data_IF_375194481166
#
_entry.id   IF_375194481166
#
_cell.length_a   1.000
_cell.length_b   1.000
_cell.length_c   1.000
_cell.angle_alpha   90.00
_cell.angle_beta   90.00
_cell.angle_gamma   90.00
#
_symmetry.space_group_name_H-M   'P 1'
#
loop_
_entity.id
_entity.type
_entity.pdbx_description
1 polymer ?
#
# COMPACT_ATOMS: atom_id res chain seq x y z
N UNK A 1 4.99 8.39 -26.02
CA UNK A 1 6.18 8.62 -24.76
C UNK A 1 5.33 9.29 -23.87
N UNK A 2 5.24 7.97 -22.80
CA UNK A 2 4.62 8.41 -21.05
C UNK A 2 5.48 9.46 -20.72
N UNK A 3 4.73 10.43 -20.47
CA UNK A 3 5.09 11.69 -19.99
C UNK A 3 5.79 11.43 -18.14
N UNK A 4 7.05 11.58 -17.92
CA UNK A 4 7.53 10.79 -16.85
C UNK A 4 7.45 12.07 -15.85
N UNK A 5 6.33 11.41 -14.80
CA UNK A 5 6.63 12.35 -13.93
C UNK A 5 7.06 12.08 -12.38
N UNK A 6 8.35 12.91 -12.44
CA UNK A 6 9.52 13.39 -11.49
C UNK A 6 9.07 13.20 -10.55
N UNK A 7 7.96 13.28 -10.01
CA UNK A 7 7.46 13.64 -8.38
C UNK A 7 6.41 12.37 -8.42
N UNK A 8 6.64 11.78 -8.89
CA UNK A 8 5.99 10.35 -8.76
C UNK A 8 7.36 9.29 -7.96
N UNK A 9 8.25 9.60 -8.74
CA UNK A 9 9.10 8.68 -8.52
C UNK A 9 10.39 9.46 -7.16
N UNK A 10 9.97 10.31 -6.88
CA UNK A 10 10.42 11.06 -5.41
C UNK A 10 9.70 10.56 -4.64
N UNK A 11 8.12 10.34 -4.59
CA UNK A 11 7.54 10.08 -3.70
C UNK A 11 7.92 8.57 -3.39
N UNK A 12 7.61 7.71 -4.77
CA UNK A 12 8.04 5.91 -3.95
C UNK A 12 9.33 6.50 -3.34
N UNK A 13 10.19 7.23 -3.70
CA UNK A 13 11.41 7.03 -3.24
C UNK A 13 11.24 7.04 -1.77
N UNK A 14 10.87 8.21 -1.46
CA UNK A 14 10.20 8.85 0.05
C UNK A 14 9.38 7.86 0.88
N UNK A 15 8.64 7.11 0.38
CA UNK A 15 7.81 5.93 0.86
C UNK A 15 8.72 4.77 1.21
N UNK A 16 9.63 4.22 0.20
CA UNK A 16 10.76 3.33 1.21
C UNK A 16 11.58 4.05 1.74
N UNK A 17 12.23 5.09 1.88
CA UNK A 17 13.07 5.90 3.13
C UNK A 17 12.10 5.77 4.53
N UNK A 18 10.24 5.65 4.46
CA UNK A 18 9.92 5.75 5.70
C UNK A 18 9.47 4.73 6.12
N UNK A 19 9.56 3.44 4.94
CA UNK A 19 9.75 1.79 5.48
C UNK A 19 10.64 1.47 6.10
N UNK A 20 12.41 1.71 5.58
CA UNK A 20 13.30 1.85 6.21
C UNK A 20 13.25 1.85 7.44
N UNK A 21 13.03 3.13 8.21
CA UNK A 21 12.81 4.17 9.21
C UNK A 21 11.66 3.49 10.20
N UNK A 22 10.81 2.88 9.63
CA UNK A 22 9.82 2.46 10.46
C UNK A 22 9.79 1.21 11.35
N UNK A 23 10.87 0.58 10.46
CA UNK A 23 11.75 -0.77 11.01
C UNK A 23 12.94 0.09 12.05
N UNK A 24 13.34 0.86 11.73
CA UNK A 24 14.64 1.49 12.41
C UNK A 24 15.27 1.09 14.05
N UNK A 25 14.03 0.43 14.21
CA UNK A 25 13.89 0.48 16.18
C UNK A 25 13.64 1.16 16.88
N UNK A 26 12.77 2.39 16.04
CA UNK A 26 11.87 3.36 17.18
C UNK A 26 10.62 3.59 16.98
N UNK A 27 9.85 3.31 18.33
CA UNK A 27 8.78 3.31 18.35
C UNK A 27 8.01 4.81 17.65
N UNK A 28 8.78 5.86 17.61
CA UNK A 28 8.24 6.99 17.28
C UNK A 28 7.58 6.80 15.70
N UNK A 29 9.28 6.30 14.83
CA UNK A 29 8.98 6.59 13.70
C UNK A 29 7.94 5.19 13.23
N UNK A 30 7.96 3.95 14.04
CA UNK A 30 7.37 2.71 13.34
C UNK A 30 5.72 3.47 13.56
N UNK A 31 5.23 3.90 14.98
CA UNK A 31 3.83 4.42 14.78
C UNK A 31 3.41 5.31 13.90
N UNK A 32 4.67 6.87 13.08
CA UNK A 32 3.72 7.45 12.91
C UNK A 32 4.11 7.31 11.39
N UNK A 33 4.75 6.84 10.65
CA UNK A 33 5.43 5.72 9.24
C UNK A 33 4.44 5.22 8.99
N UNK A 34 3.87 3.98 9.79
CA UNK A 34 2.79 2.89 9.34
C UNK A 34 1.74 4.04 8.41
N UNK A 35 1.23 5.38 9.36
CA UNK A 35 0.26 5.78 9.10
C UNK A 35 -0.37 5.96 7.63
N UNK A 36 0.66 5.97 6.63
CA UNK A 36 0.80 6.86 5.13
C UNK A 36 1.57 5.79 4.59
N UNK A 37 2.51 5.54 4.73
CA UNK A 37 3.55 5.04 3.68
C UNK A 37 2.72 3.43 3.07
N UNK A 38 2.18 2.58 3.73
CA UNK A 38 1.35 1.58 2.73
C UNK A 38 0.26 1.97 2.05
N UNK A 39 -0.42 2.63 2.83
CA UNK A 39 -1.42 3.61 1.37
C UNK A 39 -0.94 4.05 0.69
N UNK A 40 0.06 4.97 0.87
CA UNK A 40 0.59 5.84 0.13
C UNK A 40 1.39 5.21 -1.41
N UNK A 41 1.90 4.02 -1.33
CA UNK A 41 2.45 2.94 -2.47
C UNK A 41 1.01 2.87 -3.07
N UNK A 42 0.37 2.14 -2.37
CA UNK A 42 -1.15 1.75 -3.37
C UNK A 42 -1.75 2.92 -4.37
N UNK A 43 -2.21 3.73 -3.34
CA UNK A 43 -2.13 5.25 -4.39
C UNK A 43 -1.49 5.82 -5.19
N UNK A 44 -0.41 5.20 -5.31
CA UNK A 44 0.64 5.81 -6.49
C UNK A 44 0.35 4.82 -7.56
N UNK A 45 0.75 3.31 -6.97
CA UNK A 45 0.05 2.36 -8.11
C UNK A 45 -0.97 2.33 -8.59
N UNK A 46 -2.28 3.02 -8.21
CA UNK A 46 -3.41 3.14 -8.61
C UNK A 46 -3.65 4.01 -9.77
N UNK A 47 -2.59 5.58 -9.22
CA UNK A 47 -2.32 6.56 -10.15
C UNK A 47 -2.13 6.29 -11.28
N UNK A 48 -0.80 5.61 -11.56
CA UNK A 48 -0.58 4.79 -12.75
C UNK A 48 -0.81 3.91 -13.14
N UNK A 49 -2.09 3.28 -12.50
CA UNK A 49 -3.06 2.46 -13.60
C UNK A 49 -3.80 3.30 -14.84
N UNK A 50 -4.11 2.07 -15.71
CA UNK A 50 -4.41 2.99 -17.13
C UNK A 50 -5.77 1.83 -17.29
N UNK A 51 -7.18 1.47 -17.19
CA UNK A 51 -7.63 0.26 -17.71
C UNK A 51 -7.60 0.18 -19.06
N UNK A 52 -8.10 -1.18 -19.09
CA UNK A 52 -7.89 -2.23 -20.94
C UNK A 52 -9.19 -2.49 -20.69
N UNK A 53 -9.48 -2.70 -22.29
CA UNK A 53 -11.11 -2.82 -22.43
C UNK A 53 -11.07 -4.17 -22.97
N UNK A 54 -10.33 -4.76 -23.37
CA UNK A 54 -10.12 -6.23 -23.51
C UNK A 54 -9.87 -7.27 -22.74
N UNK A 55 -10.24 -8.45 -22.49
CA UNK A 55 -9.30 -9.34 -20.96
C UNK A 55 -8.35 -10.11 -21.69
N UNK A 56 -8.02 -9.80 -22.59
CA UNK A 56 -6.86 -10.30 -23.69
C UNK A 56 -5.40 -9.18 -22.93
N UNK A 57 -5.97 -8.02 -23.15
CA UNK A 57 -5.17 -6.87 -22.53
C UNK A 57 -4.71 -6.52 -21.56
N UNK A 58 -6.16 -7.12 -20.77
CA UNK A 58 -5.53 -7.25 -18.80
C UNK A 58 -4.64 -8.65 -18.66
N UNK A 59 -5.04 -9.50 -19.16
CA UNK A 59 -4.09 -11.02 -18.99
C UNK A 59 -2.85 -10.55 -19.55
N UNK A 60 -2.06 -9.52 -20.35
CA UNK A 60 -0.79 -9.81 -20.75
C UNK A 60 -0.18 -8.53 -19.85
N UNK A 61 -0.81 -7.78 -19.26
CA UNK A 61 -0.67 -6.45 -18.35
C UNK A 61 -0.48 -7.01 -17.41
N UNK A 62 -1.15 -7.70 -16.67
CA UNK A 62 -0.57 -8.88 -15.68
C UNK A 62 0.25 -9.50 -15.54
N UNK A 63 0.44 -10.95 -16.41
CA UNK A 63 1.61 -11.12 -16.88
C UNK A 63 2.70 -10.47 -16.71
N UNK A 64 2.89 -9.12 -17.48
CA UNK A 64 4.28 -8.16 -17.15
C UNK A 64 4.25 -8.08 -15.71
N UNK A 65 3.67 -7.54 -14.96
CA UNK A 65 3.39 -7.46 -13.66
C UNK A 65 3.77 -8.20 -12.43
N UNK A 66 3.41 -9.47 -12.76
CA UNK A 66 4.01 -10.59 -12.60
C UNK A 66 5.24 -11.10 -12.53
N UNK A 67 5.84 -10.80 -13.71
CA UNK A 67 7.26 -11.20 -13.64
C UNK A 67 8.10 -9.87 -13.14
N UNK A 68 7.31 -8.73 -13.10
CA UNK A 68 8.23 -7.80 -12.68
C UNK A 68 8.17 -7.67 -11.00
N UNK A 69 7.28 -8.20 -10.17
CA UNK A 69 6.64 -8.08 -8.84
C UNK A 69 7.56 -9.22 -8.51
N UNK A 70 6.72 -10.77 -8.77
CA UNK A 70 7.02 -12.33 -8.76
C UNK A 70 8.31 -12.38 -8.67
N UNK A 71 8.97 -12.46 -9.49
CA UNK A 71 10.48 -12.68 -10.15
C UNK A 71 11.23 -12.20 -8.99
N UNK A 72 11.57 -11.00 -8.97
CA UNK A 72 12.27 -10.06 -7.51
C UNK A 72 11.68 -10.91 -6.31
N UNK A 73 10.48 -11.12 -6.42
CA UNK A 73 10.49 -11.96 -4.45
C UNK A 73 11.15 -13.12 -4.55
N UNK A 74 10.80 -14.22 -5.77
CA UNK A 74 11.14 -14.96 -5.56
C UNK A 74 12.49 -15.77 -5.72
N UNK A 75 13.21 -14.40 -6.33
CA UNK A 75 14.82 -14.32 -6.31
C UNK A 75 15.10 -13.94 -5.05
N UNK A 76 14.93 -12.95 -4.12
CA UNK A 76 15.36 -12.08 -3.62
C UNK A 76 14.95 -13.47 -2.49
N UNK A 77 13.60 -14.36 -2.16
CA UNK A 77 13.44 -14.79 -1.50
C UNK A 77 14.12 -16.62 -0.90
N UNK A 78 14.32 -16.52 -2.23
CA UNK A 78 15.31 -17.61 -2.28
C UNK A 78 16.88 -17.85 -1.88
N UNK A 79 17.61 -15.91 -2.29
CA UNK A 79 18.63 -15.86 -2.20
C UNK A 79 19.13 -15.76 -0.35
N UNK A 80 17.72 -15.22 0.39
CA UNK A 80 17.82 -15.46 2.01
C UNK A 80 17.73 -16.65 2.21
N UNK A 81 17.14 -17.63 1.72
CA UNK A 81 16.73 -18.96 2.41
C UNK A 81 17.90 -19.69 2.14
N UNK A 82 18.57 -19.19 0.98
CA UNK A 82 20.14 -19.99 0.96
C UNK A 82 21.38 -19.30 1.51
N UNK A 83 21.36 -17.91 2.13
CA UNK A 83 21.98 -17.33 3.29
C UNK A 83 21.41 -18.11 4.54
N UNK A 84 20.22 -18.42 5.08
CA UNK A 84 20.03 -18.78 6.23
C UNK A 84 20.16 -20.31 6.57
N UNK A 85 20.56 -21.33 5.27
CA UNK A 85 21.05 -22.50 4.90
C UNK A 85 22.24 -22.40 5.16
N UNK A 86 23.29 -21.35 4.81
CA UNK A 86 24.58 -21.09 5.10
C UNK A 86 24.89 -21.20 6.18
N UNK A 87 24.09 -20.44 7.20
CA UNK A 87 23.90 -20.00 8.55
C UNK A 87 23.90 -20.91 9.64
N UNK A 88 22.72 -21.85 9.21
CA UNK A 88 22.17 -22.58 10.38
C UNK A 88 22.71 -24.31 9.52
N UNK A 89 22.77 -24.51 8.87
CA UNK A 89 22.72 -25.81 8.24
C UNK A 89 21.28 -26.73 8.15
N UNK A 90 20.45 -25.94 8.60
CA UNK A 90 19.37 -27.02 8.74
C UNK A 90 18.48 -26.96 7.86
N UNK A 91 17.84 -27.70 7.34
CA UNK A 91 17.36 -28.56 6.07
C UNK A 91 16.10 -28.08 5.93
N UNK A 92 15.44 -28.23 7.62
CA UNK A 92 14.02 -28.08 7.41
C UNK A 92 13.79 -26.89 7.74
N UNK A 93 14.66 -26.08 8.55
CA UNK A 93 14.46 -24.49 8.66
C UNK A 93 13.78 -23.81 6.86
N UNK A 94 14.72 -24.52 6.11
CA UNK A 94 15.16 -23.66 4.35
C UNK A 94 13.55 -24.42 4.06
N UNK A 95 13.54 -25.82 4.03
CA UNK A 95 12.19 -26.05 3.38
C UNK A 95 11.06 -25.42 4.05
N UNK A 96 10.36 -25.14 5.56
CA UNK A 96 10.15 -24.09 6.16
C UNK A 96 9.82 -23.00 5.73
N UNK A 97 11.30 -22.04 5.76
CA UNK A 97 10.98 -20.74 4.78
C UNK A 97 10.63 -20.88 3.30
N UNK A 98 10.92 -21.68 2.63
CA UNK A 98 10.59 -21.75 1.17
C UNK A 98 8.71 -21.86 1.23
N UNK A 99 8.55 -22.91 2.18
CA UNK A 99 7.08 -22.66 2.26
C UNK A 99 6.37 -21.64 2.69
N UNK A 100 6.47 -21.04 3.59
CA UNK A 100 6.35 -19.29 4.07
C UNK A 100 6.77 -18.46 2.92
N UNK A 101 7.75 -18.78 2.12
CA UNK A 101 7.74 -17.66 1.00
C UNK A 101 6.31 -17.87 -0.14
N UNK A 102 6.18 -19.60 -0.23
CA UNK A 102 5.56 -19.58 -1.10
C UNK A 102 3.64 -19.56 -0.30
N UNK A 103 3.03 -19.73 0.42
CA UNK A 103 1.96 -19.40 1.01
C UNK A 103 1.83 -17.53 1.15
N UNK A 104 3.34 -17.16 1.52
CA UNK A 104 3.13 -15.36 1.76
C UNK A 104 2.14 -15.57 2.71
N UNK A 105 1.76 -13.97 3.06
CA UNK A 105 0.67 -13.38 3.72
C UNK A 105 1.25 -13.19 5.16
N UNK A 106 0.51 -13.34 6.16
CA UNK A 106 1.29 -13.69 7.99
C UNK A 106 2.69 -14.68 8.35
N UNK A 107 2.27 -15.23 7.31
CA UNK A 107 3.40 -16.63 7.36
C UNK A 107 4.86 -16.01 7.30
N UNK A 108 5.02 -14.85 6.47
CA UNK A 108 5.96 -14.15 6.27
C UNK A 108 6.66 -13.59 7.43
N UNK A 109 7.05 -14.55 8.64
CA UNK A 109 7.69 -13.51 9.67
C UNK A 109 9.14 -13.50 9.27
N UNK A 110 10.03 -12.66 10.19
CA UNK A 110 11.44 -12.24 10.66
C UNK A 110 11.70 -11.80 9.30
N UNK A 111 12.84 -12.56 8.46
CA UNK A 111 13.62 -12.12 7.85
C UNK A 111 12.47 -11.73 6.00
N UNK A 112 11.30 -12.39 6.00
CA UNK A 112 10.86 -12.22 4.86
C UNK A 112 9.70 -11.25 4.94
N UNK A 113 9.09 -10.29 6.37
CA UNK A 113 8.48 -9.44 6.63
C UNK A 113 7.77 -8.15 5.61
N UNK A 114 8.97 -7.85 5.03
CA UNK A 114 8.31 -6.57 4.08
C UNK A 114 8.15 -7.10 2.89
N UNK A 115 8.36 -8.63 2.58
CA UNK A 115 7.95 -8.97 1.22
C UNK A 115 6.59 -9.34 1.02
N UNK A 116 5.87 -9.34 2.27
CA UNK A 116 4.25 -9.02 2.14
C UNK A 116 2.99 -8.23 1.06
N UNK A 117 4.33 -6.72 1.75
CA UNK A 117 3.65 -5.76 0.45
C UNK A 117 3.83 -6.03 -1.21
N UNK A 118 4.10 -7.11 -1.54
CA UNK A 118 4.60 -7.18 -2.86
C UNK A 118 3.28 -8.33 -2.83
N UNK A 119 3.38 -9.37 -2.62
CA UNK A 119 2.55 -10.29 -2.56
C UNK A 119 0.60 -9.59 -3.01
N UNK A 120 0.42 -8.48 -1.68
CA UNK A 120 -0.65 -7.67 -1.68
C UNK A 120 -0.84 -6.88 -2.92
N UNK A 121 -0.04 -5.99 -2.87
CA UNK A 121 0.27 -5.54 -4.46
C UNK A 121 -0.05 -5.76 -5.70
N UNK A 122 0.43 -7.05 -5.52
CA UNK A 122 0.03 -7.69 -7.03
C UNK A 122 -1.42 -8.46 -6.99
N UNK A 123 -1.76 -8.82 -6.27
CA UNK A 123 -2.85 -9.34 -6.04
C UNK A 123 -4.28 -7.91 -6.14
N UNK A 124 -3.92 -7.05 -5.32
CA UNK A 124 -4.91 -5.31 -5.82
C UNK A 124 -4.53 -5.26 -7.06
N UNK A 125 -3.62 -5.04 -7.81
CA UNK A 125 -3.93 -4.74 -9.28
C UNK A 125 -4.66 -5.96 -9.94
N UNK A 126 -4.33 -7.27 -9.46
CA UNK A 126 -5.27 -8.53 -9.85
C UNK A 126 -6.53 -7.67 -9.96
N UNK A 127 -7.27 -8.12 -8.76
CA UNK A 127 -8.50 -7.81 -8.50
C UNK A 127 -8.99 -6.23 -9.29
N UNK A 128 -8.08 -5.13 -8.93
CA UNK A 128 -8.77 -4.03 -9.29
C UNK A 128 -8.68 -3.63 -10.89
N UNK A 129 -7.57 -4.52 -11.69
CA UNK A 129 -8.18 -4.93 -13.01
C UNK A 129 -9.54 -5.20 -13.85
N UNK A 130 -9.76 -6.58 -12.89
CA UNK A 130 -10.95 -7.18 -13.60
C UNK A 130 -11.85 -6.31 -13.03
N UNK A 131 -11.85 -5.70 -12.07
CA UNK A 131 -13.03 -4.80 -11.07
C UNK A 131 -13.21 -3.88 -12.48
N UNK A 132 -12.08 -3.40 -12.63
CA UNK A 132 -12.02 -1.95 -14.15
C UNK A 132 -12.98 -2.67 -15.19
N UNK A 133 -12.31 -3.85 -15.35
CA UNK A 133 -12.99 -4.58 -16.57
C UNK A 133 -14.30 -5.12 -17.04
N UNK A 134 -14.66 -5.07 -15.56
CA UNK A 134 -15.80 -5.83 -15.34
C UNK A 134 -17.50 -4.72 -15.18
N UNK A 135 -16.67 -3.71 -13.95
CA UNK A 135 -17.95 -2.66 -13.24
C UNK A 135 -17.81 -1.16 -14.64
N UNK A 136 -18.49 -1.10 -15.33
CA UNK A 136 -18.41 -0.19 -15.91
C UNK A 136 -19.31 1.07 -15.76
N UNK A 137 -20.28 0.74 -14.92
CA UNK A 137 -21.15 2.31 -13.75
C UNK A 137 -20.16 1.96 -12.71
N UNK A 138 -20.04 3.58 -12.61
CA UNK A 138 -19.72 4.24 -11.60
C UNK A 138 -20.10 3.93 -10.21
N UNK A 139 -21.52 4.06 -10.11
CA UNK A 139 -22.05 3.99 -8.77
C UNK A 139 -21.66 2.43 -8.33
N UNK A 140 -21.77 1.69 -9.48
CA UNK A 140 -21.41 -0.21 -9.10
C UNK A 140 -19.84 -0.13 -8.62
N UNK A 141 -18.88 0.42 -8.95
CA UNK A 141 -17.56 0.67 -8.77
C UNK A 141 -17.70 0.97 -7.34
N UNK A 142 -18.52 2.20 -6.97
CA UNK A 142 -18.38 3.02 -5.84
C UNK A 142 -18.80 1.75 -4.32
N UNK A 143 -19.80 1.31 -4.63
CA UNK A 143 -20.81 0.11 -4.00
C UNK A 143 -19.89 -0.85 -3.60
N UNK A 144 -19.18 -1.65 -5.06
CA UNK A 144 -18.05 -2.36 -4.37
C UNK A 144 -16.68 -2.08 -3.96
N UNK A 145 -16.52 -1.24 -4.10
CA UNK A 145 -15.03 -0.76 -3.55
C UNK A 145 -15.81 -0.16 -1.57
N UNK A 146 -17.16 0.10 -1.36
CA UNK A 146 -17.89 0.66 0.00
C UNK A 146 -17.81 -0.91 0.46
N UNK A 147 -18.38 -1.83 -0.06
CA UNK A 147 -18.69 -3.35 0.14
C UNK A 147 -17.27 -4.08 0.66
N UNK A 148 -16.23 -3.70 -0.22
CA UNK A 148 -14.37 -4.67 0.18
C UNK A 148 -14.05 -3.89 1.37
N UNK A 149 -14.06 -2.09 1.89
CA UNK A 149 -13.92 -1.73 2.72
C UNK A 149 -14.55 -2.31 3.89
N UNK A 150 -15.88 -2.33 3.94
CA UNK A 150 -17.08 -3.39 5.25
C UNK A 150 -16.66 -4.22 5.48
N UNK A 151 -15.97 -5.17 5.03
CA UNK A 151 -15.49 -6.73 4.93
C UNK A 151 -14.74 -6.96 5.39
N UNK A 152 -13.53 -5.83 5.18
CA UNK A 152 -12.81 -5.66 5.93
C UNK A 152 -12.42 -5.30 7.18
N UNK A 153 -13.01 -4.34 7.35
CA UNK A 153 -13.44 -4.08 8.96
C UNK A 153 -14.20 -5.32 10.11
N UNK A 154 -15.15 -5.88 9.26
CA UNK A 154 -15.61 -7.35 9.78
C UNK A 154 -14.82 -8.15 10.04
N UNK A 155 -13.87 -8.75 8.82
CA UNK A 155 -12.61 -9.26 9.03
C UNK A 155 -11.69 -9.30 10.60
N UNK A 156 -11.52 -7.40 10.37
CA UNK A 156 -10.46 -7.21 11.26
C UNK A 156 -11.44 -7.28 12.83
N UNK A 157 -12.55 -7.25 13.22
CA UNK A 157 -13.39 -7.06 14.32
C UNK A 157 -14.02 -8.37 14.61
N UNK A 158 -13.20 -9.79 14.15
CA UNK A 158 -13.58 -10.56 14.91
C UNK A 158 -11.96 -11.69 14.75
N UNK A 159 -11.68 -11.63 16.02
CA UNK A 159 -9.93 -12.04 16.11
C UNK A 159 -10.09 -13.78 15.91
N UNK A 160 -10.63 -14.51 15.34
CA UNK A 160 -11.06 -16.08 14.91
C UNK A 160 -10.44 -15.61 13.64
N UNK A 161 -10.94 -14.92 12.94
CA UNK A 161 -10.52 -14.78 11.43
C UNK A 161 -9.19 -14.61 11.62
N UNK A 162 -8.48 -13.74 12.00
CA UNK A 162 -7.26 -12.98 12.09
C UNK A 162 -5.85 -13.69 12.63
N UNK A 163 -7.24 -14.84 12.79
CA UNK A 163 -5.59 -16.21 13.04
C UNK A 163 -5.16 -17.04 11.71
N UNK A 164 -6.46 -16.88 11.00
CA UNK A 164 -6.26 -17.74 9.53
C UNK A 164 -5.21 -17.16 9.07
N UNK A 165 -3.86 -17.65 8.25
CA UNK A 165 -3.15 -17.32 7.55
C UNK A 165 -3.47 -17.54 6.16
N UNK A 166 -4.15 -16.39 5.61
CA UNK A 166 -4.42 -16.39 4.34
C UNK A 166 -3.64 -16.22 3.33
N UNK A 167 -3.88 -16.87 2.19
CA UNK A 167 -3.02 -16.93 1.40
C UNK A 167 -2.14 -15.58 0.56
N UNK A 168 -0.97 -15.05 0.64
CA UNK A 168 -0.64 -13.58 0.25
C UNK A 168 -1.03 -12.24 0.49
N UNK A 169 -1.51 -12.53 1.98
CA UNK A 169 -2.36 -11.50 2.28
C UNK A 169 -3.75 -11.00 2.04
N UNK A 170 -4.47 -11.88 1.03
CA UNK A 170 -5.62 -11.46 0.37
C UNK A 170 -6.34 -10.62 1.02
N UNK A 171 -6.69 -11.43 2.41
CA UNK A 171 -7.72 -9.74 3.03
C UNK A 171 -7.03 -8.42 2.92
N UNK A 172 -6.13 -8.43 3.03
CA UNK A 172 -5.28 -7.17 2.93
C UNK A 172 -5.81 -6.26 2.14
N UNK A 173 -6.13 -6.99 0.85
CA UNK A 173 -6.52 -6.51 -0.39
C UNK A 173 -7.80 -5.91 -0.75
N UNK A 174 -8.54 -6.00 0.34
CA UNK A 174 -9.76 -6.03 0.60
C UNK A 174 -9.70 -4.01 0.90
N UNK A 175 -9.06 -3.76 1.88
CA UNK A 175 -8.82 -2.22 2.57
C UNK A 175 -7.67 -1.72 1.23
N UNK A 176 -6.89 -2.55 0.84
CA UNK A 176 -5.68 -1.65 -0.14
C UNK A 176 -6.23 -1.26 -1.70
N UNK A 177 -7.32 -2.12 -2.22
CA UNK A 177 -7.95 -1.26 -3.22
C UNK A 177 -8.83 -0.38 -3.11
N UNK A 178 -9.14 -0.16 -2.08
CA UNK A 178 -9.60 1.70 -1.50
C UNK A 178 -8.56 2.41 -1.70
N UNK A 179 -7.67 2.47 -1.65
CA UNK A 179 -6.41 2.93 -1.38
C UNK A 179 -5.86 3.09 -2.80
N UNK A 180 -6.22 1.91 -3.72
CA UNK A 180 -5.45 1.60 -5.07
C UNK A 180 -7.03 2.61 -5.94
N UNK A 181 -7.82 2.46 -5.75
CA UNK A 181 -8.77 2.97 -6.06
C UNK A 181 -8.87 4.82 -6.51
N UNK A 182 -9.00 5.07 -4.88
CA UNK A 182 -8.22 6.69 -4.98
C UNK A 182 -7.43 7.23 -5.13
N UNK A 183 -6.34 6.54 -5.49
CA UNK A 183 -5.03 6.79 -6.50
C UNK A 183 -5.30 6.78 -7.93
N UNK A 184 -6.39 5.86 -8.49
CA UNK A 184 -6.71 5.46 -10.07
C UNK A 184 -7.52 7.11 -10.26
N UNK A 185 -8.70 7.43 -9.14
CA UNK A 185 -9.65 7.82 -9.53
C UNK A 185 -8.83 9.84 -9.24
N UNK A 186 -8.01 9.97 -8.63
CA UNK A 186 -7.31 10.93 -8.33
C UNK A 186 -6.65 11.73 -9.55
N UNK A 187 -6.29 10.73 -10.40
CA UNK A 187 -5.77 11.75 -11.71
C UNK A 187 -7.12 12.51 -12.74
N UNK A 188 -8.43 12.37 -12.21
CA UNK A 188 -9.21 13.46 -13.03
C UNK A 188 -9.36 14.51 -12.08
N UNK A 189 -9.34 14.08 -10.62
CA UNK A 189 -9.74 15.25 -9.97
C UNK A 189 -8.61 15.80 -8.94
N UNK A 190 -7.31 15.85 -9.55
CA UNK A 190 -6.02 16.09 -9.22
C UNK A 190 -5.19 17.87 -9.22
N UNK A 191 -6.24 18.41 -9.36
CA UNK A 191 -6.55 19.88 -9.14
C UNK A 191 -6.62 20.60 -8.00
N UNK A 192 -7.51 19.63 -7.19
CA UNK A 192 -7.63 19.41 -6.00
C UNK A 192 -6.69 19.40 -4.68
N UNK A 193 -6.00 18.48 -4.84
CA UNK A 193 -4.61 18.37 -4.24
C UNK A 193 -3.66 19.58 -4.24
N UNK A 194 -3.58 20.18 -5.29
CA UNK A 194 -2.77 21.31 -5.51
C UNK A 194 -3.07 22.74 -5.19
N UNK A 195 -4.17 22.57 -4.24
CA UNK A 195 -5.18 23.89 -3.30
C UNK A 195 -4.25 23.82 -2.23
N UNK A 196 -3.47 25.52 -2.16
CA UNK A 196 -2.71 25.54 -1.01
C UNK A 196 -3.82 25.40 0.43
N UNK A 197 -5.21 25.90 0.42
CA UNK A 197 -6.43 25.40 1.39
C UNK A 197 -6.64 23.71 1.27
N UNK A 198 -6.67 22.77 0.46
CA UNK A 198 -6.62 21.49 1.08
C UNK A 198 -5.70 20.81 1.88
N UNK A 199 -3.95 21.84 1.39
CA UNK A 199 -3.11 21.11 2.66
C UNK A 199 -3.09 21.56 3.80
N UNK A 200 -3.44 22.97 3.84
CA UNK A 200 -3.62 23.27 5.07
C UNK A 200 -5.06 22.45 5.59
N UNK A 201 -5.92 22.05 5.56
CA UNK A 201 -6.73 21.19 6.28
C UNK A 201 -6.00 20.27 6.32
N UNK A 202 -5.47 19.31 5.68
CA UNK A 202 -5.01 18.00 5.62
C UNK A 202 -4.27 18.22 6.95
N UNK A 203 -3.18 19.46 7.04
CA UNK A 203 -2.66 19.69 7.68
C UNK A 203 -2.91 19.85 9.40
N UNK A 204 -4.10 20.51 9.42
CA UNK A 204 -4.95 20.68 10.55
C UNK A 204 -5.38 19.36 11.34
N UNK A 205 -5.82 19.06 10.35
CA UNK A 205 -6.65 17.23 10.44
C UNK A 205 -5.58 16.53 10.93
N UNK A 206 -4.60 16.29 10.58
CA UNK A 206 -3.22 15.27 10.85
C UNK A 206 -2.96 16.19 12.52
N UNK A 207 -2.48 16.90 12.58
CA UNK A 207 -2.19 17.79 13.99
C UNK A 207 -3.39 17.74 14.91
N UNK A 208 -4.32 17.59 14.74
CA UNK A 208 -5.77 17.41 15.89
C UNK A 208 -5.72 16.41 15.86
N UNK A 209 -5.61 14.96 15.14
CA UNK A 209 -5.58 13.36 15.52
C UNK A 209 -4.26 13.02 16.26
N UNK A 210 -2.88 14.00 16.08
CA UNK A 210 -1.50 13.74 16.96
C UNK A 210 -1.95 14.15 18.37
N UNK A 211 -2.57 15.62 18.16
CA UNK A 211 -3.16 16.55 19.49
C UNK A 211 -3.81 15.37 20.25
N UNK A 212 -5.26 14.61 19.83
CA UNK A 212 -5.65 14.05 20.66
C UNK A 212 -5.18 12.72 21.02
N UNK A 213 -4.31 12.12 20.70
CA UNK A 213 -3.97 11.31 20.70
C UNK A 213 -2.52 11.40 21.59
N UNK A 214 -1.89 12.68 22.02
CA UNK A 214 -0.90 12.74 23.11
C UNK A 214 -1.92 13.24 24.11
N UNK A 215 -3.36 13.85 24.33
CA UNK A 215 -4.18 13.88 25.70
C UNK A 215 -4.47 12.53 25.87
N UNK A 216 -4.33 11.02 25.27
CA UNK A 216 -4.92 9.91 25.48
C UNK A 216 -6.65 10.06 25.10
N UNK A 217 -7.59 10.62 24.16
CA UNK A 217 -8.69 10.50 24.14
C UNK A 217 -8.78 9.56 23.07
N UNK A 218 -7.50 9.46 21.93
CA UNK A 218 -8.08 8.60 20.81
C UNK A 218 -6.62 8.34 20.52
N UNK A 219 -6.54 6.44 20.05
CA UNK A 219 -5.19 5.97 19.77
C UNK A 219 -5.78 5.49 17.88
N UNK A 220 -4.84 5.93 17.50
CA UNK A 220 -4.70 5.43 16.32
C UNK A 220 -3.58 4.88 15.74
N UNK A 221 -4.03 3.43 15.28
CA UNK A 221 -3.08 2.84 14.54
C UNK A 221 -3.17 2.18 13.62
N UNK A 222 -2.41 2.39 12.33
CA UNK A 222 -2.96 1.61 10.83
C UNK A 222 -1.87 0.84 10.23
N UNK A 223 -2.31 -0.72 10.81
CA UNK A 223 -1.32 -1.78 10.01
C UNK A 223 -1.49 -2.89 9.23
N UNK A 224 -1.98 -2.41 7.85
CA UNK A 224 -2.17 -3.45 6.90
C UNK A 224 -2.12 -4.83 6.70
N UNK A 225 -0.52 -4.97 7.33
CA UNK A 225 -0.03 -6.23 7.58
C UNK A 225 -0.29 -7.17 8.64
N UNK A 226 -0.80 -6.33 10.00
CA UNK A 226 -1.15 -6.62 10.92
C UNK A 226 -3.05 -7.02 11.18
N UNK A 227 -3.23 -6.32 10.08
CA UNK A 227 -4.77 -6.15 10.00
C UNK A 227 -5.30 -5.31 11.28
N UNK A 228 -4.53 -4.28 11.36
CA UNK A 228 -4.98 -2.92 12.79
C UNK A 228 -5.49 -1.82 11.75
N UNK A 229 -6.98 -2.00 11.76
CA UNK A 229 -7.89 -0.61 10.90
C UNK A 229 -8.56 -0.17 11.97
N UNK A 230 -8.50 1.46 11.91
CA UNK A 230 -9.74 2.18 12.53
C UNK A 230 -10.77 2.97 11.86
N UNK A 231 -11.96 2.89 12.16
CA UNK A 231 -12.81 2.79 11.35
C UNK A 231 -12.69 4.77 10.74
N UNK A 232 -12.71 4.59 9.45
CA UNK A 232 -12.79 6.55 8.73
C UNK A 232 -11.05 6.31 8.87
N UNK A 233 -10.55 6.72 10.18
CA UNK A 233 -9.48 7.36 10.47
C UNK A 233 -8.36 6.32 9.51
N UNK A 234 -8.88 5.48 8.68
CA UNK A 234 -8.02 4.80 8.12
C UNK A 234 -7.54 5.31 6.50
N UNK A 235 -9.08 5.75 6.76
CA UNK A 235 -8.81 6.54 5.31
C UNK A 235 -8.83 8.06 4.82
N UNK A 236 -9.06 8.66 5.61
CA UNK A 236 -8.99 9.90 6.09
C UNK A 236 -7.27 10.28 6.63
N UNK A 237 -6.85 9.50 7.26
CA UNK A 237 -5.39 10.07 7.77
C UNK A 237 -4.38 9.68 6.37
N UNK A 238 -4.32 8.47 5.93
CA UNK A 238 -3.02 8.87 4.78
C UNK A 238 -3.67 9.52 3.21
N UNK A 239 -4.82 9.85 3.59
CA UNK A 239 -5.13 11.14 2.47
C UNK A 239 -4.67 12.23 2.64
N UNK A 240 -4.53 12.56 3.85
CA UNK A 240 -4.18 13.82 4.35
C UNK A 240 -3.19 14.02 4.13
N UNK A 241 -2.27 12.97 4.44
CA UNK A 241 -0.65 12.93 4.75
C UNK A 241 -0.27 12.56 3.11
N UNK A 242 -1.00 11.68 2.10
CA UNK A 242 -0.75 11.84 0.75
C UNK A 242 -0.71 13.46 -0.14
N UNK A 243 -2.06 14.00 0.41
CA UNK A 243 -2.16 15.11 -0.28
C UNK A 243 -0.88 16.17 0.15
N UNK A 244 -0.57 16.10 1.26
CA UNK A 244 0.87 17.16 1.95
C UNK A 244 1.86 16.62 1.19
N UNK A 245 2.12 15.39 0.76
CA UNK A 245 3.71 14.49 0.34
C UNK A 245 3.62 15.39 -1.59
N UNK A 246 2.41 15.39 -1.96
CA UNK A 246 1.88 15.33 -3.32
C UNK A 246 2.33 16.91 -3.43
N UNK A 247 1.63 17.42 -2.74
CA UNK A 247 2.42 19.42 -3.01
C UNK A 247 3.30 19.84 -2.68
N UNK A 248 4.06 18.84 -1.71
CA UNK A 248 5.32 19.16 -1.09
C UNK A 248 6.43 18.69 -2.48
N UNK A 249 5.88 17.26 -2.71
CA UNK A 249 7.24 17.32 -3.62
C UNK A 249 6.91 17.84 -4.93
N UNK A 250 5.66 18.22 -5.91
CA UNK A 250 5.35 19.37 -6.91
C UNK A 250 6.03 20.52 -6.55
N UNK A 251 6.30 21.11 -5.81
CA UNK A 251 6.36 22.51 -5.20
C UNK A 251 7.80 22.71 -5.51
N UNK A 252 8.76 21.58 -4.56
CA UNK A 252 10.05 21.39 -4.78
C UNK A 252 10.30 21.22 -6.17
N UNK A 253 10.16 20.66 -7.09
CA UNK A 253 10.11 20.05 -8.35
C UNK A 253 10.09 21.24 -9.48
N UNK A 254 8.96 21.97 -9.34
CA UNK A 254 8.69 23.21 -9.96
C UNK A 254 9.84 24.34 -9.75
N UNK A 255 9.83 24.68 -8.66
CA UNK A 255 11.23 25.26 -7.97
C UNK A 255 12.49 25.02 -8.57
N UNK A 256 12.93 24.06 -8.68
CA UNK A 256 14.20 23.28 -8.99
C UNK A 256 14.00 23.38 -10.59
N UNK A 257 13.31 23.62 -11.32
CA UNK A 257 13.39 23.51 -12.85
C UNK A 257 12.83 25.24 -13.36
N UNK A 258 12.95 25.63 -12.27
CA UNK A 258 13.27 27.57 -12.48
C UNK A 258 14.38 28.11 -12.07
N UNK A 259 15.16 26.83 -11.57
CA UNK A 259 16.79 27.41 -10.95
C UNK A 259 17.38 27.46 -12.12
N UNK A 260 17.35 26.60 -13.26
CA UNK A 260 17.74 26.23 -14.31
C UNK A 260 17.40 26.75 -15.84
#
# INVERSE_FOLDING_TARGET
MSKHHSWLDALKGLCILTVVAGHSGSPFFHHYFFWFHMPLFFMISGYLFHPRSRIQEVREWILKKWMRLLVPYFSFGLLIAAIIFVQTFNVREVLLNIYHLCIGGRTLGYYYGVFLFVTCLFLTHLVFAYAALLIKRKRSMVLFLALCYFIAHIYVSFPFLQQKNIIWSANSVLLSICYYAIGYYSRQTFSFVERKSTVILSSLIILFIVVLEKLNVLSYTLDIKANIYTWLLDLIIPLCAASILVYKQKNKLNKVEQTF
#
